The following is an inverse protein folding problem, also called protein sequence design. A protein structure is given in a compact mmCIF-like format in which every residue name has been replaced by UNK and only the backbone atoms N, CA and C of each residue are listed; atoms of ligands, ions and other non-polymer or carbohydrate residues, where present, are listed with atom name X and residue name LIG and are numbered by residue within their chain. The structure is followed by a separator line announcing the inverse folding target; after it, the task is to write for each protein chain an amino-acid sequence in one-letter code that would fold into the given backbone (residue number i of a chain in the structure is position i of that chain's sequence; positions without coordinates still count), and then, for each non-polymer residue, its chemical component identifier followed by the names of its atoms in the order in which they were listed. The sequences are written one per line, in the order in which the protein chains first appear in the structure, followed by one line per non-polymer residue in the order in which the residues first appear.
data_IF_178036968290
#
_entry.id   IF_178036968290
#
_cell.length_a   1.000
_cell.length_b   1.000
_cell.length_c   1.000
_cell.angle_alpha   90.00
_cell.angle_beta   90.00
_cell.angle_gamma   90.00
#
_symmetry.space_group_name_H-M   'P 1'
#
loop_
_entity.id
_entity.type
_entity.pdbx_description
1 polymer ?
#
# COMPACT_ATOMS: atom_id res chain seq x y z
N UNK A 1 2.84 9.15 -16.75
CA UNK A 1 2.19 9.84 -15.78
C UNK A 1 0.84 9.68 -16.31
N UNK A 2 0.26 9.25 -14.91
CA UNK A 2 -1.25 9.48 -14.69
C UNK A 2 -1.73 10.09 -13.76
N UNK A 3 -2.61 10.63 -14.42
CA UNK A 3 -3.47 11.61 -13.69
C UNK A 3 -4.61 11.63 -13.67
N UNK A 4 -5.52 12.47 -12.30
CA UNK A 4 -7.49 12.42 -12.70
C UNK A 4 -8.09 14.15 -13.36
N UNK A 5 -8.72 13.69 -13.61
CA UNK A 5 -9.67 15.16 -13.79
C UNK A 5 -10.00 16.03 -12.73
N UNK A 6 -10.27 17.38 -12.74
CA UNK A 6 -10.28 17.75 -11.85
C UNK A 6 -11.62 18.06 -11.51
N UNK A 7 -12.02 18.16 -10.23
CA UNK A 7 -13.69 18.43 -10.15
C UNK A 7 -14.29 19.18 -10.04
N UNK A 8 -15.49 19.88 -10.70
CA UNK A 8 -16.04 20.84 -11.54
C UNK A 8 -16.82 21.60 -10.52
N UNK A 9 -16.63 20.91 -9.52
CA UNK A 9 -17.47 21.93 -8.02
C UNK A 9 -16.17 22.19 -6.84
N UNK A 10 -14.95 22.30 -7.28
CA UNK A 10 -14.05 23.02 -6.84
C UNK A 10 -12.98 23.99 -7.20
N UNK A 11 -13.40 25.10 -7.04
CA UNK A 11 -13.01 26.56 -7.66
C UNK A 11 -11.43 26.12 -7.69
N UNK A 12 -10.37 26.79 -8.56
CA UNK A 12 -8.94 26.90 -8.23
C UNK A 12 -8.59 25.45 -8.88
N UNK A 13 -9.23 24.12 -9.12
CA UNK A 13 -8.56 22.79 -8.58
C UNK A 13 -8.38 22.85 -10.29
N UNK A 14 -9.07 23.01 -11.48
CA UNK A 14 -8.20 23.21 -12.71
C UNK A 14 -7.06 23.57 -13.07
N UNK A 15 -7.02 24.98 -12.80
CA UNK A 15 -6.17 25.43 -12.54
C UNK A 15 -4.47 24.33 -12.18
N UNK A 16 -5.08 24.00 -10.89
CA UNK A 16 -4.26 23.49 -10.01
C UNK A 16 -3.23 22.05 -11.04
N UNK A 17 -4.66 21.74 -11.31
CA UNK A 17 -4.24 19.90 -12.28
C UNK A 17 -4.02 20.28 -13.65
N UNK A 18 -4.07 21.54 -13.98
CA UNK A 18 -3.38 21.85 -15.24
C UNK A 18 -1.93 22.54 -15.10
N UNK A 19 -1.64 22.86 -14.18
CA UNK A 19 -0.41 23.34 -13.54
C UNK A 19 1.13 22.20 -13.11
N UNK A 20 0.03 20.81 -12.82
CA UNK A 20 0.79 19.43 -11.72
C UNK A 20 0.99 18.76 -13.55
N UNK A 21 -0.30 18.84 -14.71
CA UNK A 21 0.35 18.38 -15.50
C UNK A 21 1.25 18.46 -16.74
N UNK A 22 1.33 20.16 -16.34
CA UNK A 22 2.66 20.18 -17.43
C UNK A 22 4.28 20.61 -16.80
N UNK A 23 4.21 19.70 -15.50
CA UNK A 23 5.49 19.48 -15.05
C UNK A 23 5.92 18.71 -15.94
N UNK A 24 5.16 17.49 -16.45
CA UNK A 24 5.78 16.20 -17.43
C UNK A 24 6.37 16.86 -18.27
N UNK A 25 6.34 17.94 -18.70
CA UNK A 25 6.53 18.80 -20.46
C UNK A 25 8.13 19.33 -19.60
N UNK A 26 8.64 18.94 -18.90
CA UNK A 26 9.88 19.69 -18.20
C UNK A 26 10.99 18.87 -18.12
N UNK A 27 10.29 17.41 -18.38
CA UNK A 27 11.41 16.32 -18.79
C UNK A 27 12.60 16.10 -19.29
N UNK A 28 13.78 16.18 -19.07
CA UNK A 28 14.62 16.79 -19.88
C UNK A 28 15.90 16.08 -20.23
N UNK A 29 15.70 14.77 -20.05
CA UNK A 29 16.36 13.48 -19.85
C UNK A 29 15.79 12.59 -21.07
N UNK A 30 16.33 11.64 -21.75
CA UNK A 30 16.54 10.63 -22.90
C UNK A 30 15.15 9.41 -22.25
N UNK A 31 13.90 9.83 -22.11
CA UNK A 31 12.92 8.56 -21.83
C UNK A 31 11.87 8.69 -22.76
N UNK A 32 10.79 7.87 -23.08
CA UNK A 32 9.50 7.78 -23.47
C UNK A 32 8.65 7.77 -22.60
N UNK A 33 7.88 9.00 -22.88
CA UNK A 33 7.28 9.99 -22.13
C UNK A 33 5.81 9.57 -22.10
N UNK A 34 5.01 8.57 -21.72
CA UNK A 34 3.51 8.65 -22.13
C UNK A 34 2.32 8.88 -21.09
N UNK A 35 1.45 9.51 -21.79
CA UNK A 35 0.47 10.28 -20.75
C UNK A 35 -0.93 9.63 -20.55
N UNK A 36 -1.55 9.72 -19.50
CA UNK A 36 -2.95 9.36 -19.74
C UNK A 36 -3.48 9.77 -18.70
N UNK A 37 -4.42 10.79 -19.24
CA UNK A 37 -5.11 12.13 -18.32
C UNK A 37 -6.30 11.47 -17.98
N UNK A 38 -7.29 11.73 -17.33
CA UNK A 38 -8.66 11.72 -17.35
C UNK A 38 -8.96 13.17 -17.23
N UNK A 39 -10.04 13.32 -17.91
CA UNK A 39 -10.64 14.46 -18.56
C UNK A 39 -11.65 14.83 -17.27
N UNK A 40 -12.50 14.17 -16.68
CA UNK A 40 -13.57 14.16 -15.74
C UNK A 40 -12.52 13.68 -14.25
N UNK A 41 -13.18 13.91 -13.02
CA UNK A 41 -12.90 13.38 -12.26
C UNK A 41 -13.17 11.77 -12.13
N UNK A 42 -12.44 10.86 -11.72
CA UNK A 42 -12.81 9.77 -12.02
C UNK A 42 -13.01 9.01 -10.13
N UNK A 43 -12.24 9.79 -9.18
CA UNK A 43 -11.64 9.19 -7.81
C UNK A 43 -10.31 8.47 -7.49
N UNK A 44 -10.07 8.33 -6.31
CA UNK A 44 -8.82 7.66 -5.99
C UNK A 44 -8.49 6.15 -6.60
N UNK A 45 -9.96 5.33 -6.16
CA UNK A 45 -9.73 4.27 -6.44
C UNK A 45 -9.94 3.49 -8.10
N UNK A 46 -10.76 4.61 -8.97
CA UNK A 46 -11.07 4.07 -10.79
C UNK A 46 -9.61 4.60 -11.28
N UNK A 47 -8.74 5.83 -10.77
CA UNK A 47 -8.10 6.32 -11.11
C UNK A 47 -6.97 6.20 -11.14
N UNK A 48 -6.62 5.09 -9.70
CA UNK A 48 -5.46 5.24 -10.01
C UNK A 48 -5.49 3.36 -10.13
N UNK A 49 -6.34 2.76 -9.93
CA UNK A 49 -6.21 1.58 -10.24
C UNK A 49 -5.95 1.59 -11.88
N UNK A 50 -7.01 1.73 -12.68
CA UNK A 50 -6.94 1.74 -14.25
C UNK A 50 -5.96 2.29 -14.45
N UNK A 51 -4.78 3.29 -13.83
CA UNK A 51 -3.52 3.81 -14.55
C UNK A 51 -2.94 2.75 -14.20
N UNK A 52 -2.44 1.84 -12.97
CA UNK A 52 -1.73 1.21 -13.46
C UNK A 52 -1.55 -0.21 -14.16
N UNK A 53 -3.01 -0.45 -14.15
CA UNK A 53 -3.53 -1.48 -15.43
C UNK A 53 -3.29 -1.16 -16.87
N UNK A 54 -3.21 0.61 -16.81
CA UNK A 54 -2.74 0.73 -18.01
C UNK A 54 -1.49 0.69 -18.27
N UNK A 55 -0.73 1.51 -17.18
CA UNK A 55 1.14 1.17 -17.34
C UNK A 55 1.57 -0.21 -17.52
N UNK A 56 0.61 -1.33 -17.12
CA UNK A 56 1.12 -2.59 -17.56
C UNK A 56 0.56 -3.00 -18.39
N UNK A 57 -0.16 -2.51 -19.30
CA UNK A 57 -0.22 -2.91 -20.95
C UNK A 57 0.73 -2.39 -21.78
N UNK A 58 1.82 -1.63 -21.71
CA UNK A 58 2.95 -0.94 -22.02
C UNK A 58 4.18 -2.10 -21.58
N UNK A 59 4.33 -1.99 -20.00
CA UNK A 59 5.39 -2.60 -19.51
C UNK A 59 4.93 -3.82 -18.55
N UNK A 60 6.17 -4.90 -18.38
CA UNK A 60 6.11 -5.83 -17.40
C UNK A 60 6.77 -5.76 -16.32
N UNK A 61 7.14 -4.28 -16.03
CA UNK A 61 7.53 -4.38 -14.46
C UNK A 61 7.51 -2.53 -14.27
N UNK A 62 7.19 -1.94 -12.95
CA UNK A 62 6.90 -0.34 -12.65
C UNK A 62 7.71 -0.40 -11.59
N UNK A 63 8.12 0.57 -11.29
CA UNK A 63 8.31 1.56 -10.23
C UNK A 63 7.06 2.90 -9.97
N UNK A 64 6.28 2.73 -8.87
CA UNK A 64 5.36 3.36 -9.26
C UNK A 64 5.48 4.70 -7.59
N UNK A 65 5.58 5.97 -7.93
CA UNK A 65 5.28 6.86 -7.34
C UNK A 65 4.18 8.01 -6.98
N UNK A 66 3.76 8.10 -5.96
CA UNK A 66 2.32 9.30 -6.08
C UNK A 66 3.45 10.46 -5.95
N UNK A 67 2.16 12.07 -6.24
CA UNK A 67 2.86 12.94 -6.38
C UNK A 67 3.46 13.73 -5.12
N UNK A 68 3.34 13.29 -3.96
CA UNK A 68 3.66 13.62 -2.89
C UNK A 68 4.58 12.50 -1.98
N UNK A 69 5.61 11.39 -2.99
CA UNK A 69 6.49 10.63 -2.34
C UNK A 69 8.20 11.60 -3.04
N UNK A 70 8.80 11.36 -1.84
CA UNK A 70 10.39 11.72 -2.50
C UNK A 70 10.93 10.65 -2.14
N UNK A 71 11.74 10.01 -3.22
CA UNK A 71 12.83 9.10 -3.46
C UNK A 71 14.29 9.51 -3.47
N UNK A 72 14.82 8.41 -2.77
CA UNK A 72 16.23 8.27 -2.37
C UNK A 72 16.55 7.97 -3.63
N UNK A 73 17.86 8.37 -4.07
CA UNK A 73 18.94 7.60 -4.89
C UNK A 73 18.94 5.77 -5.02
N UNK A 74 19.28 5.49 -3.83
CA UNK A 74 19.24 4.07 -3.83
C UNK A 74 17.85 3.24 -3.75
N UNK A 75 16.70 4.15 -4.29
CA UNK A 75 15.28 3.57 -4.01
C UNK A 75 15.21 2.98 -5.69
N UNK A 76 16.09 3.27 -6.36
CA UNK A 76 15.51 2.84 -8.28
C UNK A 76 16.31 1.78 -8.18
N UNK A 77 18.02 1.60 -7.71
CA UNK A 77 18.68 0.49 -7.64
C UNK A 77 18.33 -0.81 -7.13
N UNK A 78 17.88 -0.08 -5.89
CA UNK A 78 17.00 -1.22 -4.65
C UNK A 78 15.68 -1.72 -5.51
N UNK A 79 14.91 -1.14 -6.42
CA UNK A 79 13.60 -1.53 -6.81
C UNK A 79 13.88 -2.31 -8.51
N UNK A 80 14.92 -2.11 -9.19
CA UNK A 80 15.45 -2.35 -10.12
C UNK A 80 15.61 -4.04 -9.69
N UNK A 81 16.86 -4.03 -9.45
CA UNK A 81 17.58 -5.18 -8.61
C UNK A 81 16.54 -6.12 -8.20
N UNK A 82 15.57 -5.78 -7.83
CA UNK A 82 14.93 -6.82 -6.83
C UNK A 82 13.41 -7.02 -8.10
N UNK A 83 13.30 -6.32 -8.73
CA UNK A 83 12.16 -6.49 -9.88
C UNK A 83 12.93 -7.79 -10.59
N UNK A 84 14.13 -8.07 -11.11
CA UNK A 84 14.54 -8.01 -12.14
C UNK A 84 14.99 -9.90 -11.01
N UNK A 85 15.29 -9.68 -9.67
CA UNK A 85 15.86 -10.65 -8.90
C UNK A 85 14.39 -11.59 -8.42
N UNK A 86 13.51 -11.57 -8.61
CA UNK A 86 12.22 -11.31 -8.12
C UNK A 86 11.13 -12.03 -9.18
N UNK A 87 11.83 -11.51 -10.19
CA UNK A 87 10.51 -11.73 -11.79
C UNK A 87 10.08 -12.87 -12.04
N UNK A 88 10.22 -14.16 -11.67
CA UNK A 88 9.83 -15.40 -11.87
C UNK A 88 9.02 -15.81 -9.93
N UNK A 89 9.44 -14.89 -9.32
CA UNK A 89 9.13 -15.60 -8.45
C UNK A 89 7.57 -14.77 -7.46
N UNK A 90 6.87 -15.99 -8.09
CA UNK A 90 5.47 -15.45 -7.77
C UNK A 90 4.76 -14.80 -6.27
N UNK A 91 5.76 -15.83 -5.09
CA UNK A 91 5.50 -15.04 -3.66
C UNK A 91 5.76 -13.97 -3.43
N UNK A 92 6.86 -13.35 -4.34
CA UNK A 92 6.87 -11.60 -3.94
C UNK A 92 6.41 -11.02 -5.32
N UNK A 93 5.41 -10.20 -4.89
CA UNK A 93 3.97 -9.39 -4.95
C UNK A 93 4.60 -7.99 -5.35
N UNK A 94 5.19 -7.23 -4.18
CA UNK A 94 5.44 -6.02 -4.04
C UNK A 94 6.94 -5.60 -3.33
N UNK A 95 7.45 -4.75 -3.74
CA UNK A 95 8.97 -4.23 -3.47
C UNK A 95 8.56 -2.99 -2.72
N UNK A 96 8.90 -2.45 -1.66
CA UNK A 96 8.63 -1.19 -0.98
C UNK A 96 9.40 -0.51 -1.03
N UNK A 97 9.05 1.11 -1.00
CA UNK A 97 10.24 2.23 -0.84
C UNK A 97 10.31 2.50 0.71
N UNK A 98 8.73 2.66 1.93
CA UNK A 98 8.45 2.63 2.91
C UNK A 98 9.45 1.81 3.78
N UNK A 99 9.88 2.13 5.47
CA UNK A 99 9.78 1.66 6.15
C UNK A 99 9.15 1.73 7.99
N UNK A 100 8.07 1.00 7.72
CA UNK A 100 7.24 1.35 9.07
C UNK A 100 7.71 1.15 10.37
N UNK A 101 8.76 0.70 10.58
CA UNK A 101 9.78 0.28 11.94
C UNK A 101 10.41 1.56 12.40
N UNK A 102 9.69 3.03 11.87
CA UNK A 102 10.71 3.99 12.25
C UNK A 102 11.97 4.11 11.65
N UNK A 103 11.46 3.65 10.14
CA UNK A 103 12.35 4.10 8.93
C UNK A 103 14.01 3.07 9.31
N UNK A 104 13.72 2.08 10.26
CA UNK A 104 14.81 1.26 10.47
C UNK A 104 14.57 -0.19 10.92
N UNK A 105 15.12 -0.94 10.39
CA UNK A 105 14.92 -2.24 10.70
C UNK A 105 15.95 -2.88 11.26
N UNK A 106 15.89 -3.74 12.53
CA UNK A 106 16.74 -4.60 12.94
C UNK A 106 17.38 -5.61 12.19
N UNK A 107 18.42 -5.39 10.84
CA UNK A 107 18.55 -6.77 10.38
C UNK A 107 19.94 -6.74 9.56
N UNK A 108 20.55 -7.73 9.36
CA UNK A 108 21.84 -7.55 8.41
C UNK A 108 21.71 -7.37 7.31
N UNK A 109 20.40 -7.63 6.32
CA UNK A 109 20.12 -7.62 5.11
C UNK A 109 19.66 -6.37 4.44
N UNK A 110 19.89 -6.11 3.25
CA UNK A 110 19.21 -4.73 2.83
C UNK A 110 17.69 -4.47 2.71
N UNK A 111 17.22 -5.40 3.18
CA UNK A 111 15.61 -5.83 3.23
C UNK A 111 15.03 -6.59 3.70
N UNK A 112 14.04 -7.23 4.47
CA UNK A 112 12.62 -7.89 4.20
C UNK A 112 11.83 -8.50 4.10
N UNK A 113 11.27 -9.60 4.32
CA UNK A 113 9.71 -9.95 3.45
C UNK A 113 8.92 -9.51 4.82
N UNK A 114 7.84 -8.82 4.09
CA UNK A 114 6.66 -8.48 5.32
C UNK A 114 5.61 -8.88 4.74
N UNK A 115 4.46 -9.28 5.41
CA UNK A 115 3.21 -9.21 4.37
C UNK A 115 2.72 -7.95 4.74
N UNK A 116 3.36 -6.85 5.13
CA UNK A 116 2.55 -5.48 5.56
C UNK A 116 2.92 -4.71 4.29
N UNK A 117 1.84 -4.42 3.24
CA UNK A 117 2.36 -3.49 1.86
C UNK A 117 2.63 -2.37 2.42
N UNK A 118 3.68 -1.61 1.93
CA UNK A 118 3.79 -0.11 1.83
C UNK A 118 3.92 0.52 0.76
N UNK A 119 2.90 1.30 0.05
CA UNK A 119 2.55 2.22 -1.10
C UNK A 119 2.89 3.68 -1.32
N UNK A 120 3.32 3.77 -0.22
CA UNK A 120 4.47 5.48 -0.60
C UNK A 120 5.69 4.88 -1.35
N UNK A 121 6.03 5.18 -2.94
CA UNK A 121 7.03 4.63 -3.92
C UNK A 121 7.16 2.99 -3.20
N UNK A 122 6.97 2.25 -3.92
CA UNK A 122 6.44 1.08 -4.73
C UNK A 122 7.55 0.38 -6.15
N UNK A 123 7.32 -1.25 -6.08
CA UNK A 123 7.32 -1.36 -7.38
C UNK A 123 7.07 -2.65 -7.52
N UNK A 124 5.88 -3.38 -8.06
CA UNK A 124 5.48 -4.21 -8.83
C UNK A 124 5.63 -4.98 -10.46
N UNK A 125 4.93 -5.72 -10.35
CA UNK A 125 5.43 -6.55 -12.19
C UNK A 125 3.45 -6.78 -12.57
N UNK A 126 3.60 -6.96 -13.76
CA UNK A 126 2.52 -7.39 -14.48
C UNK A 126 1.60 -8.75 -14.09
N UNK A 127 2.44 -9.82 -13.43
CA UNK A 127 1.90 -10.52 -12.88
C UNK A 127 1.28 -10.20 -11.96
N UNK A 128 1.94 -9.75 -10.73
CA UNK A 128 1.33 -9.47 -9.69
C UNK A 128 0.04 -8.89 -9.49
N UNK A 129 0.28 -7.72 -10.38
CA UNK A 129 -1.10 -6.92 -10.18
C UNK A 129 -2.08 -7.50 -11.06
N UNK A 130 -1.85 -8.26 -11.95
CA UNK A 130 -2.93 -9.25 -12.50
C UNK A 130 -3.84 -9.35 -11.78
N UNK A 131 -3.34 -10.35 -10.25
CA UNK A 131 -4.49 -10.28 -8.91
C UNK A 131 -5.06 -9.70 -8.53
N UNK A 132 -4.31 -8.02 -9.05
CA UNK A 132 -5.65 -7.20 -8.31
C UNK A 132 -7.18 -7.12 -8.34
N UNK A 133 -7.48 -7.23 -7.44
CA UNK A 133 -8.85 -7.51 -7.49
C UNK A 133 -10.14 -6.57 -6.36
N UNK A 134 -10.20 -5.32 -7.34
CA UNK A 134 -11.19 -4.34 -7.19
C UNK A 134 -12.33 -4.52 -6.59
N UNK A 135 -13.11 -5.64 -6.70
CA UNK A 135 -14.51 -5.95 -6.09
C UNK A 135 -14.33 -7.00 -4.83
N UNK A 136 -13.15 -7.79 -4.98
CA UNK A 136 -12.57 -8.60 -3.86
C UNK A 136 -13.54 -10.03 -4.03
N UNK A 137 -13.66 -10.26 -4.98
CA UNK A 137 -14.72 -11.11 -5.33
C UNK A 137 -14.59 -12.76 -4.21
N UNK A 138 -13.31 -12.84 -4.28
CA UNK A 138 -13.10 -14.09 -3.31
C UNK A 138 -13.27 -13.74 -1.78
N UNK A 139 -13.68 -12.42 -1.30
CA UNK A 139 -13.99 -12.10 0.17
C UNK A 139 -14.77 -12.37 1.06
N UNK A 140 -16.02 -13.10 0.54
CA UNK A 140 -17.07 -13.40 1.78
C UNK A 140 -16.61 -15.22 1.93
N UNK A 141 -15.93 -16.15 1.07
CA UNK A 141 -15.63 -17.18 1.17
C UNK A 141 -14.10 -16.80 2.36
N UNK A 142 -13.21 -16.06 1.66
CA UNK A 142 -12.15 -15.85 2.60
C UNK A 142 -12.73 -15.51 4.23
N UNK A 143 -13.33 -14.98 4.48
CA UNK A 143 -14.13 -14.35 5.69
C UNK A 143 -14.55 -15.30 6.24
N UNK A 144 -15.70 -16.26 5.81
CA UNK A 144 -16.18 -17.05 6.22
C UNK A 144 -15.78 -18.15 6.42
N UNK A 145 -14.95 -18.60 5.89
CA UNK A 145 -13.71 -19.73 6.68
C UNK A 145 -12.59 -19.12 7.12
N UNK A 146 -12.54 -17.98 7.56
CA UNK A 146 -11.20 -17.34 8.54
C UNK A 146 -9.76 -17.64 8.15
N UNK A 147 -9.69 -17.72 6.29
CA UNK A 147 -8.62 -17.92 6.09
C UNK A 147 -7.27 -17.17 6.17
N UNK A 148 -7.79 -15.88 6.13
CA UNK A 148 -6.77 -15.23 7.00
C UNK A 148 -6.22 -14.50 8.55
N UNK A 149 -7.05 -15.81 9.45
CA UNK A 149 -6.69 -15.77 10.61
C UNK A 149 -4.98 -16.37 11.04
N UNK A 150 -4.49 -16.90 9.49
CA UNK A 150 -3.27 -17.62 9.95
C UNK A 150 -2.20 -16.55 9.67
N UNK A 151 -2.56 -15.59 8.99
CA UNK A 151 -1.59 -14.39 9.17
C UNK A 151 -1.73 -13.66 10.29
N UNK A 152 -2.43 -13.35 11.27
CA UNK A 152 -2.29 -12.82 12.52
C UNK A 152 -2.61 -13.45 13.29
N UNK A 153 -1.18 -13.87 14.14
CA UNK A 153 -1.25 -14.40 15.53
C UNK A 153 -2.36 -13.69 16.43
N UNK A 154 -2.35 -12.38 16.88
CA UNK A 154 -3.52 -12.11 17.57
C UNK A 154 -4.64 -11.61 17.41
N UNK A 155 -5.86 -12.58 18.17
CA UNK A 155 -7.14 -11.90 17.64
C UNK A 155 -7.71 -10.59 17.35
N UNK A 156 -6.67 -9.61 18.39
CA UNK A 156 -7.57 -8.32 18.27
C UNK A 156 -6.95 -7.62 16.66
N UNK A 157 -5.78 -8.40 16.12
CA UNK A 157 -5.28 -8.47 14.43
C UNK A 157 -6.64 -8.71 13.71
N UNK A 158 -6.83 -10.03 13.54
CA UNK A 158 -7.80 -10.33 13.09
C UNK A 158 -9.05 -9.93 13.12
N UNK A 159 -8.97 -9.35 14.05
CA UNK A 159 -10.62 -8.80 13.88
C UNK A 159 -10.35 -7.35 13.21
N UNK A 160 -9.39 -6.45 13.87
CA UNK A 160 -9.07 -5.51 12.95
C UNK A 160 -8.82 -5.45 11.81
N UNK A 161 -8.27 -6.22 10.90
CA UNK A 161 -8.21 -6.30 9.31
C UNK A 161 -9.59 -7.02 9.07
N UNK A 162 -10.30 -7.85 9.53
CA UNK A 162 -11.88 -8.53 9.26
C UNK A 162 -12.50 -7.23 8.75
N UNK A 163 -12.50 -6.37 10.42
CA UNK A 163 -13.02 -5.13 10.65
C UNK A 163 -13.30 -4.05 9.24
N UNK A 164 -12.06 -3.94 8.72
CA UNK A 164 -11.19 -2.64 7.83
C UNK A 164 -12.11 -3.22 6.36
N UNK A 165 -11.72 -4.38 6.11
CA UNK A 165 -12.05 -5.67 4.76
C UNK A 165 -13.52 -5.61 4.68
N UNK A 166 -14.33 -5.77 5.67
CA UNK A 166 -16.01 -6.50 5.83
C UNK A 166 -16.61 -4.88 5.65
N UNK A 167 -16.19 -3.93 6.65
CA UNK A 167 -16.77 -3.05 6.77
C UNK A 167 -16.61 -1.46 6.35
N UNK A 168 -15.73 -1.48 5.73
CA UNK A 168 -15.08 -0.16 5.01
C UNK A 168 -14.68 -0.69 3.79
N UNK A 169 -13.63 -2.07 3.29
CA UNK A 169 -13.83 -1.73 2.00
C UNK A 169 -14.61 -2.37 0.84
N UNK A 170 -15.02 -3.60 1.37
CA UNK A 170 -15.79 -4.71 0.52
C UNK A 170 -17.37 -4.01 0.53
N UNK A 171 -17.70 -3.24 1.87
CA UNK A 171 -19.26 -2.57 1.57
C UNK A 171 -19.13 -0.95 1.02
N UNK A 172 -18.00 -0.92 0.29
CA UNK A 172 -17.49 0.25 -0.59
C UNK A 172 -17.99 1.73 0.69
N UNK A 173 -17.29 1.39 1.51
CA UNK A 173 -17.66 2.92 2.30
C UNK A 173 -16.93 3.72 2.44
N UNK A 174 -15.46 3.46 0.97
CA UNK A 174 -14.38 4.28 1.32
C UNK A 174 -13.96 3.88 -0.06
N UNK A 175 -13.28 5.17 -0.94
CA UNK A 175 -12.93 5.01 -2.17
C UNK A 175 -11.37 4.90 -1.94
N UNK A 176 -10.80 3.39 -2.36
CA UNK A 176 -9.54 3.15 -1.96
C UNK A 176 -9.11 1.99 -2.68
N UNK A 177 -7.91 2.13 -3.43
CA UNK A 177 -7.52 0.81 -4.20
C UNK A 177 -6.14 0.58 -3.17
N UNK A 178 -5.35 1.08 -2.67
CA UNK A 178 -4.64 0.92 -1.57
C UNK A 178 -4.50 -0.83 -0.72
N UNK A 179 -6.00 -0.28 0.09
CA UNK A 179 -6.04 -1.52 0.51
C UNK A 179 -7.11 -2.78 -0.04
N UNK A 180 -7.37 -2.84 -1.32
CA UNK A 180 -7.95 -3.68 -2.44
C UNK A 180 -6.58 -4.00 -2.96
N UNK A 181 -5.35 -3.56 -2.79
CA UNK A 181 -4.27 -4.63 -3.43
C UNK A 181 -3.77 -5.25 -2.30
N UNK A 182 -3.96 -4.38 -1.18
CA UNK A 182 -3.37 -5.31 0.16
C UNK A 182 -4.09 -6.45 0.29
N UNK A 183 -5.75 -6.71 0.50
CA UNK A 183 -6.09 -7.56 0.08
C UNK A 183 -6.03 -8.35 -0.67
N UNK A 184 -5.60 -7.79 -2.09
CA UNK A 184 -5.14 -9.06 -3.58
C UNK A 184 -3.85 -9.48 -3.23
N UNK A 185 -2.99 -8.95 -2.38
CA UNK A 185 -1.45 -9.78 -1.92
C UNK A 185 -1.88 -10.50 -0.88
N UNK A 186 -3.01 -10.63 -0.05
CA UNK A 186 -2.62 -11.43 1.22
C UNK A 186 -4.02 -12.53 0.85
N UNK A 187 -4.80 -12.57 -0.30
CA UNK A 187 -5.64 -13.70 -1.19
C UNK A 187 -5.25 -14.40 -1.97
N UNK A 188 -3.39 -13.86 -2.20
CA UNK A 188 -2.85 -14.66 -3.17
C UNK A 188 -1.31 -14.89 -2.08
N UNK A 189 -0.94 -15.07 -0.78
CA UNK A 189 -0.46 -15.23 0.08
C UNK A 189 0.97 -14.40 -0.19
N UNK A 190 0.58 -13.38 -0.80
CA UNK A 190 2.44 -12.47 -1.24
C UNK A 190 2.63 -12.04 -0.40
N UNK A 191 3.86 -11.92 -0.55
CA UNK A 191 5.06 -11.09 0.36
C UNK A 191 5.55 -9.69 -0.27
N UNK A 192 6.04 -9.20 0.56
CA UNK A 192 6.14 -7.72 0.14
C UNK A 192 8.17 -7.54 0.66
N UNK A 193 8.67 -7.19 -0.85
CA UNK A 193 10.28 -6.77 0.08
C UNK A 193 10.24 -5.32 0.66
N UNK A 194 10.28 -5.36 2.02
CA UNK A 194 10.88 -3.78 2.87
C UNK A 194 11.82 -3.30 3.28
N UNK A 195 12.11 -2.33 2.58
CA UNK A 195 13.82 -2.17 3.10
C UNK A 195 14.25 -1.96 4.03
N UNK A 196 15.51 -1.95 4.35
CA UNK A 196 15.74 -2.17 6.09
C UNK A 196 16.08 -0.54 6.10
N UNK A 197 15.99 0.27 5.51
CA UNK A 197 15.68 1.47 5.82
C UNK A 197 14.55 2.13 5.45
N UNK A 198 14.11 3.49 5.27
CA UNK A 198 13.26 4.48 4.48
C UNK A 198 13.71 4.65 3.43
N UNK A 199 13.42 4.20 2.41
CA UNK A 199 13.68 4.86 0.71
C UNK A 199 13.11 5.94 0.60
N UNK A 200 11.58 6.03 1.18
CA UNK A 200 10.88 6.80 0.52
C UNK A 200 10.16 7.85 0.95
N UNK A 201 10.24 9.08 1.41
CA UNK A 201 9.53 10.48 2.23
C UNK A 201 8.01 10.89 1.23
N UNK A 202 7.57 10.08 2.67
CA UNK A 202 6.34 11.04 1.77
C UNK A 202 6.21 12.58 2.66
N UNK A 203 5.65 13.62 1.88
CA UNK A 203 5.18 14.94 2.01
C UNK A 203 4.43 15.16 1.88
N UNK A 204 2.84 14.69 1.58
CA UNK A 204 1.83 15.06 1.59
C UNK A 204 1.04 14.77 2.71
N UNK A 205 1.03 15.67 3.76
CA UNK A 205 1.57 16.05 5.35
C UNK A 205 0.95 17.15 5.60
N UNK A 206 0.74 18.40 4.45
CA UNK A 206 0.36 19.53 4.83
C UNK A 206 -1.28 19.31 5.09
N UNK A 207 -1.86 21.23 4.98
CA UNK A 207 -3.24 21.44 4.83
C UNK A 207 -3.65 21.11 3.81
N UNK A 208 -3.31 20.37 2.48
CA UNK A 208 -3.92 20.12 1.66
C UNK A 208 -3.69 18.93 1.26
N UNK A 209 -3.40 18.12 2.00
CA UNK A 209 -3.49 16.44 1.90
C UNK A 209 -4.53 15.67 1.87
N UNK A 210 -5.05 15.16 1.02
CA UNK A 210 -5.81 14.72 0.44
C UNK A 210 -6.59 13.10 1.43
N UNK A 211 -5.74 12.47 1.36
CA UNK A 211 -5.66 10.96 2.64
C UNK A 211 -5.13 10.67 3.76
N UNK A 212 -3.95 11.65 3.88
CA UNK A 212 -2.93 11.34 5.47
C UNK A 212 -3.80 12.16 6.32
N UNK A 213 -3.71 11.50 7.65
CA UNK A 213 -4.10 12.67 8.27
C UNK A 213 -2.73 12.92 9.66
N UNK A 214 -2.48 14.21 9.67
CA UNK A 214 -1.29 14.47 10.07
C UNK A 214 -1.15 14.14 11.56
N UNK A 215 -2.97 14.09 12.23
CA UNK A 215 -3.28 13.72 13.57
C UNK A 215 -2.74 12.21 14.19
N UNK A 216 -2.92 11.45 12.86
CA UNK A 216 -2.92 9.87 12.98
C UNK A 216 -1.61 9.11 12.58
N UNK A 217 -0.99 10.02 11.67
CA UNK A 217 0.27 9.28 10.98
C UNK A 217 1.31 10.22 11.08
N UNK A 218 1.39 11.09 12.10
CA UNK A 218 2.61 12.15 12.25
C UNK A 218 3.91 11.31 12.18
N UNK A 219 3.85 10.11 12.92
CA UNK A 219 4.88 9.28 13.29
C UNK A 219 6.05 9.10 11.85
N UNK A 220 4.84 8.97 10.79
CA UNK A 220 5.27 8.46 9.39
C UNK A 220 5.49 9.36 8.92
N UNK A 221 5.21 10.76 8.75
CA UNK A 221 5.08 11.97 8.43
C UNK A 221 7.07 12.87 8.80
N UNK A 222 7.56 12.33 9.89
CA UNK A 222 8.17 12.45 10.41
C UNK A 222 9.70 11.70 9.61
N UNK A 223 9.14 10.33 8.74
CA UNK A 223 10.53 9.89 8.35
C UNK A 223 10.58 10.49 7.07
N UNK A 224 12.25 10.59 7.12
CA UNK A 224 13.18 11.08 5.99
C UNK A 224 13.00 9.35 4.80
N UNK A 225 13.80 10.04 3.95
CA UNK A 225 14.83 9.08 2.58
C UNK A 225 15.94 8.90 3.23
N UNK A 226 16.44 7.88 3.58
CA UNK A 226 17.56 7.29 3.51
C UNK A 226 18.10 6.94 2.35
N UNK A 227 19.75 6.59 2.65
CA UNK A 227 20.47 5.85 1.48
C UNK A 227 20.40 4.44 1.92
N UNK A 228 20.62 3.47 0.93
CA UNK A 228 20.88 1.72 1.17
C UNK A 228 22.47 1.89 0.91
N UNK A 229 23.09 0.98 1.55
CA UNK A 229 24.11 0.91 1.34
C UNK A 229 24.57 -0.64 0.08
N UNK A 230 25.11 -0.41 -0.57
CA UNK A 230 25.52 -0.80 -1.86
C UNK A 230 26.96 -1.67 -2.23
N UNK A 231 26.32 -3.29 -2.36
CA UNK A 231 25.76 -4.04 -3.08
C UNK A 231 24.90 -4.40 -2.24
N UNK A 232 23.85 -4.78 -2.03
CA UNK A 232 22.32 -5.33 -1.95
C UNK A 232 22.94 -6.56 -1.27
N UNK A 233 22.34 -6.63 -0.30
CA UNK A 233 22.63 -8.07 1.25
C UNK A 233 21.05 -8.62 0.72
N UNK A 234 21.16 -9.77 0.58
CA UNK A 234 19.74 -10.53 0.04
C UNK A 234 19.51 -11.21 1.34
N UNK A 235 18.60 -11.67 2.11
CA UNK A 235 17.82 -12.23 2.95
C UNK A 235 17.98 -13.78 2.34
N UNK A 236 18.43 -14.82 2.85
CA UNK A 236 18.63 -16.02 2.67
C UNK A 236 17.29 -17.18 2.16
N UNK A 237 16.31 -16.63 2.54
CA UNK A 237 14.98 -17.39 2.68
C UNK A 237 14.19 -16.10 2.03
N UNK A 238 12.63 -16.92 1.00
CA UNK A 238 11.58 -15.57 0.73
C UNK A 238 10.93 -16.09 1.42
N UNK A 239 10.73 -15.66 2.75
CA UNK A 239 9.62 -16.03 4.22
C UNK A 239 9.34 -14.54 4.95
N UNK A 240 7.89 -14.46 5.20
CA UNK A 240 7.94 -13.18 5.96
C UNK A 240 8.44 -13.23 7.45
N UNK A 241 9.12 -12.12 8.06
CA UNK A 241 10.18 -11.76 8.94
C UNK A 241 8.88 -11.71 10.04
N UNK A 242 8.22 -12.28 10.62
CA UNK A 242 7.47 -12.39 11.77
C UNK A 242 7.34 -11.78 13.09
N UNK A 243 8.74 -12.06 13.45
CA UNK A 243 9.38 -10.76 14.86
C UNK A 243 8.94 -9.50 14.08
N UNK A 244 9.69 -8.72 12.79
CA UNK A 244 9.19 -7.95 12.52
C UNK A 244 7.84 -6.81 12.06
N UNK A 245 7.00 -8.04 11.37
CA UNK A 245 5.66 -7.71 11.20
C UNK A 245 4.89 -7.41 12.64
N UNK A 246 5.42 -8.53 13.84
CA UNK A 246 4.62 -8.14 14.75
C UNK A 246 5.21 -6.80 15.43
N UNK A 247 6.22 -6.60 15.67
CA UNK A 247 6.66 -5.22 15.66
C UNK A 247 6.02 -4.05 14.95
N UNK A 248 5.50 -4.14 13.45
CA UNK A 248 5.12 -3.14 13.12
C UNK A 248 3.45 -3.36 13.47
N UNK A 249 2.92 -4.54 13.68
CA UNK A 249 1.66 -4.53 14.27
C UNK A 249 1.41 -3.98 15.63
N UNK A 250 2.52 -3.65 16.46
CA UNK A 250 2.24 -3.05 17.97
C UNK A 250 2.41 -1.71 17.86
N UNK A 251 3.12 -1.43 17.03
CA UNK A 251 3.38 -0.24 16.34
C UNK A 251 1.97 0.87 16.17
N UNK A 252 1.27 0.45 14.78
CA UNK A 252 -0.05 0.06 14.43
C UNK A 252 -1.06 0.39 15.41
N UNK A 253 -1.13 -0.56 16.30
CA UNK A 253 -1.92 -0.85 17.53
C UNK A 253 -2.08 0.44 18.46
N UNK A 254 -0.13 0.52 18.66
CA UNK A 254 -0.31 2.07 19.71
C UNK A 254 -0.44 3.41 19.02
N UNK A 255 -0.05 3.23 17.23
CA UNK A 255 -0.87 4.85 16.74
C UNK A 255 -2.18 4.97 16.72
N UNK A 256 -3.02 3.51 16.16
CA UNK A 256 -4.63 3.81 16.26
C UNK A 256 -5.41 3.82 17.56
N UNK A 257 -4.71 3.70 18.64
CA UNK A 257 -5.52 3.27 19.83
C UNK A 257 -5.89 4.93 20.79
N UNK A 258 -5.77 5.67 19.84
CA UNK A 258 -6.24 7.25 20.34
C UNK A 258 -7.55 7.96 19.71
N UNK A 259 -8.11 8.44 20.28
CA UNK A 259 -9.46 9.37 20.19
C UNK A 259 -10.48 8.62 19.59
N UNK A 260 -10.87 9.31 18.64
CA UNK A 260 -12.25 8.65 17.51
C UNK A 260 -12.08 7.53 16.67
N UNK A 261 -10.78 7.56 16.44
CA UNK A 261 -10.00 6.34 15.79
C UNK A 261 -10.16 5.07 16.45
N UNK A 262 -9.62 4.96 17.65
CA UNK A 262 -9.74 3.65 18.40
C UNK A 262 -10.91 3.49 18.84
N UNK A 263 -11.92 4.25 18.79
CA UNK A 263 -13.23 4.05 19.14
C UNK A 263 -14.28 3.80 18.16
N UNK A 264 -13.48 3.99 16.76
CA UNK A 264 -14.40 3.27 15.60
C UNK A 264 -13.80 1.79 15.29
N UNK A 265 -12.74 1.74 15.42
CA UNK A 265 -11.87 0.59 15.71
C UNK A 265 -11.85 -0.69 16.52
N UNK A 266 -12.80 -0.39 17.73
CA UNK A 266 -12.81 -1.02 18.28
C UNK A 266 -14.51 -1.33 17.74
N UNK A 267 -15.15 -0.44 17.62
CA UNK A 267 -17.00 -1.06 17.27
C UNK A 267 -16.85 -1.60 15.83
N UNK A 268 -15.85 -1.59 14.92
CA UNK A 268 -15.23 -2.79 14.06
C UNK A 268 -15.05 -3.84 14.98
N UNK A 269 -14.19 -3.67 15.49
CA UNK A 269 -13.85 -5.30 16.35
C UNK A 269 -14.84 -5.94 16.90
N UNK A 270 -15.74 -5.85 17.51
CA UNK A 270 -16.92 -5.64 18.01
C UNK A 270 -18.17 -6.24 17.34
N UNK A 271 -18.20 -5.74 15.97
CA UNK A 271 -18.91 -5.94 14.84
C UNK A 271 -18.60 -7.55 14.43
N UNK A 272 -17.25 -7.64 14.31
CA UNK A 272 -16.80 -9.07 13.59
C UNK A 272 -16.64 -9.83 14.72
N UNK A 273 -16.76 -9.64 16.21
CA UNK A 273 -16.66 -10.80 17.17
C UNK A 273 -18.26 -10.53 17.05
N UNK A 274 -19.13 -10.53 16.94
CA UNK A 274 -20.85 -10.71 16.69
C UNK A 274 -20.67 -11.00 15.41
N UNK A 275 -20.51 -10.91 14.71
CA UNK A 275 -20.81 -11.51 13.17
C UNK A 275 -20.45 -13.22 13.38
N UNK A 276 -18.75 -12.79 14.06
CA UNK A 276 -18.46 -14.58 13.98
C UNK A 276 -19.15 -15.18 15.20
N UNK A 277 -19.65 -14.91 15.98
CA UNK A 277 -20.63 -15.44 16.59
C UNK A 277 -21.89 -15.83 16.45
N UNK A 278 -22.73 -14.96 15.82
CA UNK A 278 -23.62 -15.23 14.96
C UNK A 278 -23.39 -16.61 14.21
N UNK A 279 -22.63 -16.74 13.05
CA UNK A 279 -22.45 -17.58 12.23
C UNK A 279 -21.99 -18.83 12.71
N UNK A 280 -21.25 -18.74 14.25
CA UNK A 280 -21.09 -20.22 14.68
C UNK A 280 -21.93 -20.88 15.30
N UNK A 281 -23.32 -19.87 15.85
CA UNK A 281 -24.46 -20.46 15.99
C UNK A 281 -25.21 -21.00 14.76
N UNK A 282 -25.25 -20.38 13.82
CA UNK A 282 -26.06 -20.92 12.41
C UNK A 282 -25.10 -22.45 12.00
N UNK A 283 -23.90 -22.76 11.92
CA UNK A 283 -23.21 -23.60 11.49
C UNK A 283 -22.94 -24.65 12.35
N UNK A 284 -24.36 -24.98 13.41
CA UNK A 284 -23.97 -25.92 14.65
C UNK A 284 -25.55 -26.41 14.35
#
# INVERSE_FOLDING_TARGET
MIADGPRPNKPGEAEKCAAARAIIDEVDWDCDVQKNFSETNMGTCPRVSSGISWAFELVEKAIILEDDCVASPSFYQYCEELLDRYENDERVMMISGGNHLFGHAETTDSYYFSRYPHIWGWATWRRAWAHYDVEMTRWPEIRDRRLFDQYFPKVTERYHWEGIFEYIVYRGRVDTWAWRWFYSIWANAGLCATPARNLVRNVGFDADATHTHAKWDRIYAALAAEELDLPLIHPAAVIASSDLDELEARLRATYHSKGLLWVTNKLLELRVLGARTIRSVKNR
#
